data_IF_445960588231
#
_entry.id   IF_445960588231
#
_cell.length_a   1.000
_cell.length_b   1.000
_cell.length_c   1.000
_cell.angle_alpha   90.00
_cell.angle_beta   90.00
_cell.angle_gamma   90.00
#
_symmetry.space_group_name_H-M   'P 1'
#
loop_
_entity.id
_entity.type
_entity.pdbx_description
1 polymer ?
#
# COMPACT_ATOMS: atom_id res chain seq x y z
N UNK A 1 -1.13 21.32 -1.02
CA UNK A 1 -0.34 20.49 0.09
C UNK A 1 0.17 21.33 1.63
N UNK A 2 -0.16 20.61 2.67
CA UNK A 2 -0.51 21.61 3.72
C UNK A 2 1.23 21.55 4.09
N UNK A 3 1.58 23.36 4.20
CA UNK A 3 2.90 23.68 4.43
C UNK A 3 3.45 23.29 5.82
N UNK A 4 2.78 22.55 6.55
CA UNK A 4 3.14 22.38 8.00
C UNK A 4 4.29 21.07 7.74
N UNK A 5 3.82 19.92 6.97
CA UNK A 5 4.61 18.88 6.91
C UNK A 5 5.64 19.05 5.84
N UNK A 6 6.13 20.46 5.35
CA UNK A 6 7.13 20.37 4.06
C UNK A 6 8.78 20.88 4.83
N UNK A 7 8.91 20.80 6.10
CA UNK A 7 10.12 21.19 6.96
C UNK A 7 10.84 19.78 7.36
N UNK A 8 10.18 19.11 7.75
CA UNK A 8 10.58 17.88 7.98
C UNK A 8 10.64 17.02 7.77
N UNK A 9 11.93 16.06 8.10
CA UNK A 9 11.58 14.12 8.13
C UNK A 9 10.00 13.97 8.57
N UNK A 10 9.82 13.00 7.99
CA UNK A 10 8.37 12.15 8.36
C UNK A 10 8.74 10.64 7.97
N UNK A 11 8.36 9.83 8.86
CA UNK A 11 7.64 8.29 8.11
C UNK A 11 6.37 8.72 7.65
N UNK A 12 5.97 8.43 6.21
CA UNK A 12 4.72 8.36 5.91
C UNK A 12 4.49 6.75 5.63
N UNK A 13 3.36 6.30 6.00
CA UNK A 13 2.86 5.36 5.76
C UNK A 13 1.18 5.01 5.23
N UNK A 14 0.90 4.42 4.21
CA UNK A 14 -0.11 4.08 3.76
C UNK A 14 -0.55 2.68 2.72
N UNK A 15 -1.85 2.33 2.73
CA UNK A 15 -2.00 0.90 2.54
C UNK A 15 -2.84 0.94 1.30
N UNK A 16 -2.52 -0.43 0.46
CA UNK A 16 -3.45 -0.78 -0.64
C UNK A 16 -4.09 -1.78 -0.63
N UNK A 17 -5.53 -2.22 -1.27
CA UNK A 17 -5.49 -3.92 -1.11
C UNK A 17 -6.85 -3.72 -0.21
N UNK A 18 -7.52 -2.60 0.25
CA UNK A 18 -8.60 -3.19 1.44
C UNK A 18 -9.69 -3.65 0.99
N UNK A 19 -10.05 -3.46 -0.19
CA UNK A 19 -11.59 -3.21 -0.83
C UNK A 19 -11.34 -4.97 -1.81
N UNK A 20 -10.12 -5.09 -1.74
CA UNK A 20 -10.27 -6.13 -3.15
C UNK A 20 -10.68 -7.83 -2.44
N UNK A 21 -11.64 -8.24 -3.16
CA UNK A 21 -11.84 -9.77 -2.97
C UNK A 21 -10.64 -10.69 -2.48
N UNK A 22 -9.89 -10.65 -3.33
CA UNK A 22 -8.40 -11.96 -3.09
C UNK A 22 -6.62 -11.31 -2.93
N UNK A 23 -6.16 -11.37 -2.25
CA UNK A 23 -4.63 -10.80 -2.32
C UNK A 23 -4.25 -10.11 -1.00
N UNK A 24 -3.32 -10.31 -0.57
CA UNK A 24 -3.38 -9.30 0.58
C UNK A 24 -3.18 -7.99 0.38
N UNK A 25 -3.84 -7.01 1.74
CA UNK A 25 -3.02 -5.95 2.03
C UNK A 25 -2.02 -5.55 2.33
N UNK A 26 -1.81 -4.85 1.41
CA UNK A 26 -0.03 -4.18 1.30
C UNK A 26 0.16 -2.86 2.01
N UNK A 27 1.45 -2.71 3.19
CA UNK A 27 1.31 -0.93 3.28
C UNK A 27 2.86 -0.84 2.81
N UNK A 28 3.25 0.15 2.86
CA UNK A 28 4.09 0.74 2.80
C UNK A 28 4.89 2.07 3.45
N UNK A 29 6.03 1.81 4.38
CA UNK A 29 6.46 3.00 5.54
C UNK A 29 7.66 3.65 4.39
N UNK A 30 7.75 5.12 4.26
CA UNK A 30 8.94 5.57 3.39
C UNK A 30 9.15 6.80 4.38
N UNK A 31 11.02 6.60 5.00
CA UNK A 31 11.60 7.83 5.16
C UNK A 31 11.63 8.81 4.71
N UNK A 32 10.61 9.96 4.59
CA UNK A 32 10.70 10.86 3.56
C UNK A 32 11.40 12.17 3.91
N UNK A 33 12.13 12.46 3.03
CA UNK A 33 13.45 13.69 2.92
C UNK A 33 12.83 14.68 2.02
N UNK A 34 12.49 15.97 3.03
CA UNK A 34 12.44 17.38 2.11
C UNK A 34 13.30 17.81 0.94
N UNK A 35 14.27 16.98 1.32
CA UNK A 35 15.78 17.51 0.27
C UNK A 35 15.29 16.92 -1.11
N UNK A 36 13.98 15.84 -1.44
CA UNK A 36 14.07 15.41 -2.82
C UNK A 36 13.01 16.51 -3.29
N UNK A 37 12.59 17.16 -2.83
CA UNK A 37 11.29 18.02 -3.51
C UNK A 37 12.03 19.01 -4.69
N UNK A 38 13.71 19.10 -4.67
CA UNK A 38 13.77 19.84 -5.75
C UNK A 38 14.52 18.58 -6.89
N UNK A 39 14.43 17.92 -7.01
CA UNK A 39 14.31 16.68 -8.05
C UNK A 39 13.50 16.42 -9.14
N UNK A 40 13.87 16.52 -10.69
CA UNK A 40 13.26 16.40 -11.39
C UNK A 40 11.77 15.57 -11.36
N UNK A 41 12.43 14.07 -10.85
CA UNK A 41 11.40 13.20 -10.69
C UNK A 41 10.19 13.47 -9.32
N UNK A 42 10.72 13.67 -8.15
CA UNK A 42 9.76 14.01 -7.04
C UNK A 42 8.47 15.19 -7.48
N UNK A 43 8.49 15.25 -8.93
CA UNK A 43 6.84 16.12 -9.37
C UNK A 43 5.45 14.71 -9.34
N UNK A 44 6.41 13.49 -9.30
CA UNK A 44 5.81 12.27 -9.80
C UNK A 44 5.47 12.05 -8.37
N UNK A 45 5.45 12.36 -7.05
CA UNK A 45 5.19 12.26 -5.81
C UNK A 45 4.11 12.94 -5.51
N UNK A 46 3.01 11.85 -6.29
CA UNK A 46 1.39 12.46 -5.55
C UNK A 46 0.68 11.74 -5.25
N UNK A 47 -0.99 11.90 -5.73
CA UNK A 47 -1.85 10.96 -5.66
C UNK A 47 -1.83 9.93 -6.20
N UNK A 48 -1.83 8.50 -5.88
CA UNK A 48 -1.40 7.41 -7.02
C UNK A 48 -2.70 7.29 -7.72
N UNK A 49 -3.87 7.43 -7.29
CA UNK A 49 -4.76 7.15 -8.10
C UNK A 49 -5.01 7.79 -9.25
N UNK A 50 -4.34 8.90 -9.14
CA UNK A 50 -4.43 9.91 -10.20
C UNK A 50 -3.62 9.75 -11.79
N UNK A 51 -2.48 8.72 -10.93
CA UNK A 51 -1.36 8.00 -11.89
C UNK A 51 -1.28 6.84 -12.60
N UNK A 52 -0.98 7.05 -13.83
CA UNK A 52 -1.34 6.00 -14.60
C UNK A 52 -0.13 4.43 -13.79
N UNK A 53 -0.78 2.74 -14.58
CA UNK A 53 0.57 2.17 -14.04
C UNK A 53 1.88 2.70 -14.47
N UNK A 54 2.23 3.02 -15.52
CA UNK A 54 4.07 3.13 -16.17
C UNK A 54 4.07 4.07 -14.91
N UNK A 55 3.14 5.17 -14.96
CA UNK A 55 3.94 6.36 -13.97
C UNK A 55 4.37 5.90 -12.25
N UNK A 56 3.33 5.14 -11.71
CA UNK A 56 3.65 4.78 -10.58
C UNK A 56 4.83 3.45 -10.43
N UNK A 57 5.23 2.85 -11.61
CA UNK A 57 6.27 1.97 -11.72
C UNK A 57 7.32 2.76 -11.75
N UNK A 58 7.20 3.89 -12.37
CA UNK A 58 8.52 4.97 -12.83
C UNK A 58 8.70 5.65 -11.20
N UNK A 59 7.76 5.76 -10.97
CA UNK A 59 7.50 6.83 -9.30
C UNK A 59 8.51 6.00 -8.60
N UNK A 60 7.89 4.50 -8.46
CA UNK A 60 8.27 3.72 -7.21
C UNK A 60 9.49 3.47 -7.29
N UNK A 61 9.86 3.00 -8.41
CA UNK A 61 11.58 2.61 -8.30
C UNK A 61 12.20 3.69 -8.24
N UNK A 62 12.23 5.19 -8.53
CA UNK A 62 12.60 6.32 -7.86
C UNK A 62 12.57 6.83 -6.50
N UNK A 63 11.21 6.39 -5.89
CA UNK A 63 11.53 6.80 -4.00
C UNK A 63 11.92 5.37 -3.78
N UNK A 64 12.27 4.11 -3.95
CA UNK A 64 13.27 3.16 -3.34
C UNK A 64 14.60 3.08 -3.23
N UNK A 65 14.86 3.98 -4.54
CA UNK A 65 16.29 3.93 -4.84
C UNK A 65 16.98 5.39 -4.49
N UNK A 66 15.93 6.16 -3.53
CA UNK A 66 16.44 7.68 -3.04
C UNK A 66 16.13 7.44 -1.53
N UNK A 67 15.03 6.55 -0.79
CA UNK A 67 14.68 6.72 0.46
C UNK A 67 14.48 5.24 0.87
N UNK A 68 14.81 5.96 2.30
CA UNK A 68 14.14 4.23 3.00
C UNK A 68 13.19 4.11 3.33
N UNK A 69 12.63 2.83 2.77
CA UNK A 69 11.35 2.09 2.84
C UNK A 69 11.04 0.72 3.45
N UNK A 70 9.83 0.16 4.10
CA UNK A 70 9.59 -0.87 4.11
C UNK A 70 8.27 -1.18 3.87
N UNK A 71 8.39 -2.55 3.47
CA UNK A 71 6.99 -3.01 3.05
C UNK A 71 6.40 -3.89 3.52
N UNK A 72 4.95 -3.58 4.17
CA UNK A 72 4.66 -4.96 4.79
C UNK A 72 3.35 -5.62 3.95
N UNK A 73 3.07 -6.82 4.77
CA UNK A 73 1.75 -7.52 3.89
C UNK A 73 0.76 -8.27 5.35
N UNK A 74 -0.77 -8.02 5.05
CA UNK A 74 -1.11 -9.02 5.19
C UNK A 74 -2.24 -9.87 4.55
N UNK A 75 -1.82 -11.75 4.67
CA UNK A 75 -2.49 -12.53 3.60
C UNK A 75 -3.98 -12.53 3.62
N UNK A 76 -4.46 -12.98 2.65
CA UNK A 76 -6.33 -13.32 2.89
C UNK A 76 -6.57 -14.07 4.09
N UNK A 77 -5.36 -15.15 4.41
CA UNK A 77 -6.02 -15.75 6.06
C UNK A 77 -5.67 -14.97 6.82
N UNK A 78 -4.85 -14.23 6.83
CA UNK A 78 -5.27 -13.23 8.22
C UNK A 78 -6.11 -12.28 7.75
N UNK A 79 -6.64 -11.87 7.07
CA UNK A 79 -7.90 -10.85 6.68
C UNK A 79 -9.24 -11.63 7.75
N UNK A 80 -9.15 -12.75 6.86
CA UNK A 80 -10.20 -13.94 7.33
C UNK A 80 -10.38 -13.74 8.54
N UNK A 81 -9.14 -14.39 9.31
CA UNK A 81 -9.15 -14.58 10.49
C UNK A 81 -9.38 -12.94 11.30
N UNK A 82 -8.46 -12.18 11.28
CA UNK A 82 -8.61 -10.61 12.38
C UNK A 82 -9.15 -9.58 11.88
N UNK A 83 -10.11 -9.81 10.44
CA UNK A 83 -10.31 -8.51 10.26
C UNK A 83 -9.66 -7.75 9.35
N UNK A 84 -10.44 -7.19 8.14
CA UNK A 84 -9.58 -6.14 6.98
C UNK A 84 -8.94 -4.80 8.23
N UNK A 85 -9.56 -4.92 9.19
CA UNK A 85 -8.54 -3.50 9.93
C UNK A 85 -7.62 -3.80 10.96
N UNK A 86 -7.91 -4.61 11.97
CA UNK A 86 -6.88 -5.51 12.14
C UNK A 86 -5.33 -6.34 11.26
N UNK A 87 -5.88 -6.22 10.14
CA UNK A 87 -5.23 -7.28 8.98
C UNK A 87 -4.29 -5.89 8.25
N UNK A 88 -5.10 -4.80 8.27
CA UNK A 88 -4.67 -3.05 7.92
C UNK A 88 -3.49 -2.94 8.86
N UNK A 89 -3.53 -2.87 9.98
CA UNK A 89 -2.66 -2.51 10.93
C UNK A 89 -1.55 -3.17 11.03
N UNK A 90 -1.64 -4.52 11.19
CA UNK A 90 -0.54 -5.37 11.06
C UNK A 90 0.37 -5.39 10.04
N UNK A 91 -0.05 -5.29 8.60
CA UNK A 91 0.39 -4.69 7.71
C UNK A 91 1.40 -3.63 7.60
N UNK A 92 0.59 -2.28 8.47
CA UNK A 92 1.32 -1.34 8.70
C UNK A 92 2.72 -1.46 9.71
N UNK A 93 2.66 -2.14 10.79
CA UNK A 93 3.45 -2.16 11.60
C UNK A 93 4.84 -3.47 11.31
N UNK A 94 4.40 -3.95 9.93
CA UNK A 94 5.46 -4.94 9.61
C UNK A 94 6.29 -3.97 7.90
N UNK A 95 5.68 -2.90 7.68
CA UNK A 95 5.82 -2.09 7.18
C UNK A 95 7.02 -0.96 7.86
N UNK A 96 7.04 -0.63 9.23
CA UNK A 96 7.80 0.04 9.96
C UNK A 96 8.35 -0.97 10.51
N UNK A 97 8.52 -1.93 10.97
CA UNK A 97 9.35 -2.94 11.43
C UNK A 97 10.48 -2.94 10.42
N UNK A 98 10.19 -3.53 9.05
CA UNK A 98 11.55 -3.20 7.87
C UNK A 98 12.24 -1.92 7.23
N UNK A 99 11.37 -0.91 7.78
CA UNK A 99 11.98 0.29 7.41
C UNK A 99 13.16 0.65 8.89
N UNK A 100 12.83 0.21 9.97
CA UNK A 100 13.40 0.88 11.31
C UNK A 100 14.32 -0.34 11.35
N UNK A 101 14.55 -1.29 10.26
CA UNK A 101 15.39 -2.30 10.50
C UNK A 101 16.98 -1.47 9.13
N UNK A 102 16.62 -0.71 8.17
CA UNK A 102 17.22 -0.26 7.34
C UNK A 102 17.59 1.37 7.76
N UNK A 103 16.67 1.91 8.35
CA UNK A 103 17.00 3.30 8.99
C UNK A 103 16.89 3.59 10.28
N UNK A 104 17.44 3.01 11.37
CA UNK A 104 17.06 2.98 12.95
C UNK A 104 16.57 4.78 13.17
N UNK A 105 16.93 5.50 12.66
CA UNK A 105 16.84 6.91 12.59
C UNK A 105 15.60 7.36 12.81
N UNK A 106 14.87 7.02 11.55
CA UNK A 106 12.81 6.57 11.42
C UNK A 106 12.35 6.45 12.62
N UNK A 107 12.81 5.78 13.97
CA UNK A 107 12.24 5.65 14.90
C UNK A 107 11.86 6.68 16.00
N UNK A 108 12.54 8.39 15.64
CA UNK A 108 12.51 9.40 16.10
C UNK A 108 12.00 10.67 15.29
N UNK A 109 11.68 10.42 14.05
CA UNK A 109 10.46 10.83 13.69
C UNK A 109 8.90 11.01 13.43
N UNK A 110 8.30 11.92 13.27
CA UNK A 110 6.76 11.83 13.37
C UNK A 110 6.45 10.67 12.18
N UNK A 111 5.34 9.72 12.37
CA UNK A 111 4.95 8.55 11.92
C UNK A 111 3.46 8.83 11.27
N UNK A 112 3.28 9.55 10.18
CA UNK A 112 2.12 10.12 9.21
C UNK A 112 1.16 9.03 8.62
N UNK A 113 0.08 8.72 9.16
CA UNK A 113 -1.06 8.05 8.40
C UNK A 113 -1.55 8.36 7.43
N UNK A 114 -2.14 7.77 5.95
CA UNK A 114 -3.74 8.30 5.50
C UNK A 114 -4.64 7.85 6.46
N UNK A 115 -5.45 8.43 6.63
CA UNK A 115 -6.98 8.10 7.51
C UNK A 115 -7.54 9.06 8.70
N UNK A 116 -8.43 8.82 8.93
CA UNK A 116 -9.22 9.59 9.96
C UNK A 116 -8.88 8.97 12.04
N UNK A 117 -8.46 8.03 11.88
CA UNK A 117 -7.51 7.09 13.10
C UNK A 117 -6.57 6.59 13.05
N UNK A 118 -5.75 6.92 14.90
CA UNK A 118 -4.53 6.45 14.98
C UNK A 118 -4.26 4.91 15.32
N UNK A 119 -5.61 4.34 15.14
CA UNK A 119 -6.07 2.60 15.04
C UNK A 119 -4.96 1.94 16.27
N UNK A 120 -4.47 2.35 17.23
CA UNK A 120 -4.28 2.56 18.22
C UNK A 120 -2.70 2.80 18.38
N UNK A 121 -2.26 3.40 17.86
CA UNK A 121 -0.35 3.65 18.41
C UNK A 121 -0.87 5.23 17.56
N UNK A 122 0.76 5.75 18.22
CA UNK A 122 0.80 7.06 18.58
C UNK A 122 1.22 7.63 17.15
N UNK A 123 0.49 7.39 16.30
CA UNK A 123 0.41 7.84 14.68
C UNK A 123 -0.34 9.32 14.75
N UNK A 124 0.52 9.48 13.57
CA UNK A 124 -0.62 11.05 13.34
C UNK A 124 -1.50 10.74 11.98
N UNK A 125 -2.85 10.63 12.17
CA UNK A 125 -3.56 10.33 11.40
C UNK A 125 -3.74 11.99 10.42
N UNK A 126 -3.89 11.61 9.05
CA UNK A 126 -4.36 13.23 8.32
C UNK A 126 -5.33 12.39 6.94
N UNK A 127 -6.34 12.96 7.02
CA UNK A 127 -7.48 12.59 6.44
C UNK A 127 -7.17 12.99 4.81
N UNK A 128 -7.32 12.22 4.09
CA UNK A 128 -6.64 12.31 2.46
C UNK A 128 -5.28 12.41 2.64
N UNK A 129 -4.07 11.92 3.48
CA UNK A 129 -2.84 11.75 3.68
C UNK A 129 -2.39 12.07 2.35
N UNK A 130 -2.29 10.97 1.30
CA UNK A 130 -2.08 10.55 0.21
C UNK A 130 -2.18 11.44 -1.04
N UNK A 131 -2.69 12.39 -0.46
CA UNK A 131 -2.94 13.95 -1.50
C UNK A 131 -2.52 15.27 -1.03
N UNK A 132 -2.12 15.27 0.44
CA UNK A 132 -1.62 15.99 1.43
C UNK A 132 -0.17 16.39 1.83
N UNK A 133 0.36 15.13 2.04
CA UNK A 133 1.38 14.61 2.92
C UNK A 133 2.16 13.98 1.65
N UNK A 134 3.53 14.79 1.70
CA UNK A 134 4.65 13.87 0.36
C UNK A 134 4.72 12.27 0.75
N UNK A 135 5.14 12.15 1.65
CA UNK A 135 5.90 11.19 3.02
C UNK A 135 4.50 9.94 2.32
N UNK A 136 3.28 10.38 2.66
CA UNK A 136 2.23 9.73 2.51
C UNK A 136 1.70 9.33 1.07
N UNK A 137 1.83 10.24 -0.14
CA UNK A 137 2.00 10.16 -1.19
C UNK A 137 3.25 8.92 -1.69
N UNK A 138 4.14 9.03 -1.23
CA UNK A 138 5.54 7.91 -1.80
C UNK A 138 4.98 6.92 -1.26
N UNK A 139 5.15 6.77 0.41
CA UNK A 139 3.98 5.25 0.99
C UNK A 139 2.72 4.60 -0.23
N UNK A 140 1.98 5.39 -1.10
CA UNK A 140 0.54 5.20 -1.33
C UNK A 140 1.83 4.20 -2.84
N UNK A 141 2.30 5.00 -3.39
CA UNK A 141 2.95 4.76 -4.83
C UNK A 141 3.80 3.22 -4.61
N UNK A 142 4.87 3.50 -3.51
CA UNK A 142 5.12 1.97 -3.12
C UNK A 142 4.23 0.86 -2.67
N UNK A 143 3.68 1.12 -2.03
CA UNK A 143 2.55 -0.12 -1.84
C UNK A 143 1.71 -0.44 -2.82
N UNK A 144 1.37 0.43 -3.88
CA UNK A 144 0.70 0.33 -5.21
C UNK A 144 1.22 -0.32 -5.92
N UNK A 145 2.61 -0.14 -6.14
CA UNK A 145 3.68 -0.61 -7.37
C UNK A 145 4.17 -2.19 -6.58
N UNK A 146 4.71 -2.60 -5.52
CA UNK A 146 4.60 -3.36 -4.67
C UNK A 146 3.02 -4.77 -5.01
N UNK A 147 1.94 -4.54 -4.24
CA UNK A 147 0.59 -5.10 -4.48
C UNK A 147 0.29 -5.63 -6.08
N UNK A 148 0.48 -4.38 -7.33
CA UNK A 148 0.37 -4.32 -8.31
C UNK A 148 1.38 -5.49 -9.03
N UNK A 149 2.56 -5.60 -7.86
CA UNK A 149 3.44 -6.80 -9.18
C UNK A 149 3.40 -7.55 -8.53
N UNK A 150 3.04 -8.20 -7.01
CA UNK A 150 2.87 -9.21 -6.92
C UNK A 150 1.43 -9.53 -7.22
N UNK A 151 0.14 -9.07 -7.46
CA UNK A 151 -1.34 -9.87 -7.99
C UNK A 151 -0.57 -10.11 -9.80
N UNK A 152 -0.21 -9.53 -10.48
CA UNK A 152 0.07 -9.32 -11.77
C UNK A 152 1.14 -10.63 -11.98
N UNK A 153 2.23 -10.70 -10.91
CA UNK A 153 3.03 -11.72 -11.51
C UNK A 153 2.73 -13.01 -10.44
N UNK A 154 3.28 -13.51 -9.13
CA UNK A 154 3.35 -14.36 -9.12
C UNK A 154 1.82 -15.03 -8.88
N UNK A 155 1.21 -13.86 -8.45
CA UNK A 155 -0.67 -15.00 -7.89
C UNK A 155 -1.39 -14.84 -8.96
N UNK A 156 -0.95 -14.03 -10.22
CA UNK A 156 -1.69 -14.15 -11.50
C UNK A 156 -1.09 -15.93 -11.87
N UNK A 157 0.54 -16.11 -12.03
CA UNK A 157 1.25 -17.27 -12.52
C UNK A 157 0.30 -18.63 -11.61
N UNK A 158 0.14 -18.09 -10.48
CA UNK A 158 -0.09 -20.05 -9.83
C UNK A 158 -1.80 -19.68 -9.94
N UNK A 159 -2.57 -18.89 -10.36
CA UNK A 159 -4.04 -18.75 -10.31
C UNK A 159 -4.48 -18.26 -11.68
N UNK A 160 -4.16 -18.88 -12.86
CA UNK A 160 -4.46 -18.09 -13.92
C UNK A 160 -6.00 -17.85 -14.46
N UNK A 161 -6.81 -18.13 -14.06
CA UNK A 161 -8.24 -19.12 -14.16
C UNK A 161 -8.84 -17.97 -13.66
N UNK A 162 -8.03 -16.92 -12.47
CA UNK A 162 -9.03 -15.66 -12.23
C UNK A 162 -8.61 -14.62 -12.82
N UNK A 163 -7.94 -13.98 -13.86
CA UNK A 163 -7.43 -13.12 -14.68
C UNK A 163 -7.11 -11.59 -13.61
N UNK A 164 -6.20 -11.76 -12.23
CA UNK A 164 -5.33 -10.78 -11.83
C UNK A 164 -4.83 -10.26 -12.18
N UNK A 165 -4.05 -10.62 -13.51
CA UNK A 165 -2.97 -9.67 -14.44
C UNK A 165 -3.67 -8.81 -14.51
N UNK A 166 -5.12 -8.64 -14.72
CA UNK A 166 -5.51 -7.48 -15.30
C UNK A 166 -6.21 -7.02 -14.34
N UNK A 167 -7.66 -7.07 -13.13
CA UNK A 167 -7.69 -6.24 -11.93
C UNK A 167 -7.15 -7.02 -10.63
N UNK A 168 -6.20 -7.30 -10.53
CA UNK A 168 -5.37 -7.25 -9.23
C UNK A 168 -6.04 -7.70 -7.60
N UNK A 169 -7.59 -8.65 -7.82
CA UNK A 169 -8.19 -8.46 -7.20
C UNK A 169 -8.93 -7.81 -6.62
N UNK A 170 -9.32 -6.77 -7.75
CA UNK A 170 -10.80 -6.07 -7.45
C UNK A 170 -11.78 -7.29 -8.29
N UNK A 171 -13.22 -6.90 -7.22
CA UNK A 171 -14.51 -7.35 -7.75
C UNK A 171 -14.75 -6.91 -8.98
N UNK A 172 -14.32 -7.15 -9.92
CA UNK A 172 -14.70 -7.12 -11.55
C UNK A 172 -15.81 -8.16 -11.62
N UNK A 173 -16.78 -7.69 -13.06
CA UNK A 173 -17.18 -8.74 -13.33
C UNK A 173 -16.88 -10.34 -13.57
N UNK A 174 -15.79 -9.47 -14.35
CA UNK A 174 -14.75 -10.80 -15.02
C UNK A 174 -14.30 -11.73 -13.55
N UNK A 175 -13.95 -11.34 -12.96
CA UNK A 175 -13.31 -12.13 -11.58
C UNK A 175 -14.40 -12.37 -10.65
N UNK A 176 -15.60 -11.38 -10.41
CA UNK A 176 -17.06 -12.30 -9.65
C UNK A 176 -17.49 -13.94 -10.76
N UNK A 177 -17.57 -13.68 -12.36
CA UNK A 177 -17.49 -14.79 -12.77
C UNK A 177 -17.10 -15.60 -12.76
N UNK A 178 -15.37 -15.40 -12.77
CA UNK A 178 -14.52 -16.84 -12.34
C UNK A 178 -14.55 -17.36 -10.79
N UNK A 179 -14.75 -16.42 -10.15
CA UNK A 179 -15.19 -17.16 -8.72
C UNK A 179 -16.52 -17.78 -8.48
N UNK A 180 -17.87 -17.84 -9.49
CA UNK A 180 -18.60 -18.38 -9.43
C UNK A 180 -18.68 -19.97 -10.48
N UNK A 181 -18.01 -20.01 -11.52
CA UNK A 181 -17.08 -21.20 -11.93
C UNK A 181 -16.65 -21.83 -11.73
N UNK A 182 -15.38 -21.34 -11.06
CA UNK A 182 -14.20 -22.34 -10.53
C UNK A 182 -14.08 -22.30 -8.88
N UNK A 183 -14.77 -21.56 -8.10
CA UNK A 183 -14.81 -21.11 -7.01
C UNK A 183 -13.92 -20.22 -6.47
N UNK A 184 -13.51 -20.18 -4.87
CA UNK A 184 -12.57 -19.44 -4.30
C UNK A 184 -11.19 -19.87 -4.25
N UNK A 185 -9.83 -19.58 -4.77
CA UNK A 185 -8.91 -19.71 -4.49
C UNK A 185 -7.89 -19.20 -2.95
N UNK A 186 -7.05 -20.32 -2.99
CA UNK A 186 -6.61 -19.77 -1.53
C UNK A 186 -5.95 -18.14 -1.61
N UNK A 187 -6.02 -17.49 -2.34
CA UNK A 187 -5.61 -15.53 -2.77
C UNK A 187 -7.05 -15.23 -2.35
N UNK A 188 -8.42 -15.82 -1.88
CA UNK A 188 -9.68 -15.17 -2.10
C UNK A 188 -9.84 -15.04 -0.32
N UNK A 189 -10.39 -14.07 0.34
CA UNK A 189 -11.02 -13.18 1.71
C UNK A 189 -12.52 -13.76 1.36
N UNK A 190 -12.08 -14.91 1.95
CA UNK A 190 -14.22 -15.67 2.16
C UNK A 190 -14.36 -14.91 3.11
N UNK A 191 -14.13 -14.21 4.10
CA UNK A 191 -15.21 -13.74 4.37
C UNK A 191 -15.87 -12.34 4.06
N UNK A 192 -15.52 -12.02 2.89
CA UNK A 192 -16.24 -10.48 2.01
C UNK A 192 -16.80 -10.72 1.59
N UNK A 193 -18.19 -9.81 1.33
CA UNK A 193 -19.51 -10.36 0.41
C UNK A 193 -19.12 -10.66 -1.10
N UNK A 194 -19.41 -11.76 -1.83
CA UNK A 194 -19.05 -12.07 -3.11
C UNK A 194 -18.19 -12.52 -3.29
N UNK A 195 -17.34 -13.66 -2.14
CA UNK A 195 -16.28 -14.36 -2.54
C UNK A 195 -17.23 -16.07 -2.24
N UNK A 196 -18.06 -15.69 -1.52
CA UNK A 196 -19.27 -16.91 -1.60
C UNK A 196 -20.30 -17.01 -1.93
#
# INVERSE_FOLDING_TARGET
LDTRWVADRLVGIDEVGRGSLAGPVVAAAVLYDPLVEGLPWSSGIRDSKTLTRKAIERAGAKIVEAMPYGIGQSSAAEIDQFGITRATVLAMERALERLYERAPEARRVTVVVDGNSQMGHAWLAVVKGDARVRGVSAASIVAKDARDRLMRGPVAARFPLYGFESHVGYGTRRHMAAIREHGPCEEHRTTFKGVR
#
